data_IF_587766558318
#
_entry.id   IF_587766558318
#
_cell.length_a   1.000
_cell.length_b   1.000
_cell.length_c   1.000
_cell.angle_alpha   90.00
_cell.angle_beta   90.00
_cell.angle_gamma   90.00
#
_symmetry.space_group_name_H-M   'P 1'
#
loop_
_entity.id
_entity.type
_entity.pdbx_description
1 polymer ?
#
# COMPACT_ATOMS: atom_id res chain seq x y z
N UNK A 1 -0.82 20.04 -11.96
CA UNK A 1 -1.26 20.41 -13.18
C UNK A 1 -2.42 19.43 -13.35
N UNK A 2 -3.54 20.26 -14.66
CA UNK A 2 -4.66 19.76 -14.90
C UNK A 2 -4.89 19.18 -15.84
N UNK A 3 -5.07 18.05 -16.38
CA UNK A 3 -5.07 17.32 -17.91
C UNK A 3 -6.06 18.08 -18.64
N UNK A 4 -6.13 18.22 -19.81
CA UNK A 4 -7.28 18.80 -21.05
C UNK A 4 -8.22 17.64 -20.23
N UNK A 5 -9.45 17.87 -20.87
CA UNK A 5 -10.98 16.53 -20.58
C UNK A 5 -10.81 15.54 -21.55
N UNK A 6 -10.17 15.90 -22.64
CA UNK A 6 -9.82 14.67 -23.60
C UNK A 6 -9.12 13.99 -23.26
N UNK A 7 -7.69 14.55 -22.72
CA UNK A 7 -6.60 13.26 -22.00
C UNK A 7 -7.34 12.76 -20.70
N UNK A 8 -7.93 13.43 -20.07
CA UNK A 8 -8.69 13.15 -18.76
C UNK A 8 -9.93 11.54 -19.06
N UNK A 9 -10.34 11.55 -19.96
CA UNK A 9 -11.29 10.41 -20.59
C UNK A 9 -10.21 9.19 -21.07
N UNK A 10 -9.30 9.48 -21.80
CA UNK A 10 -8.57 8.45 -22.18
C UNK A 10 -7.60 8.16 -20.68
N UNK A 11 -7.00 9.05 -19.91
CA UNK A 11 -6.55 8.43 -18.84
C UNK A 11 -7.51 7.47 -17.87
N UNK A 12 -8.75 7.96 -17.69
CA UNK A 12 -9.57 7.06 -17.04
C UNK A 12 -9.97 5.61 -17.21
N UNK A 13 -10.19 5.89 -18.91
CA UNK A 13 -10.08 4.61 -19.46
C UNK A 13 -9.02 3.51 -19.24
N UNK A 14 -7.59 4.31 -19.88
CA UNK A 14 -6.45 3.22 -19.37
C UNK A 14 -6.57 2.81 -17.33
N UNK A 15 -6.87 3.48 -17.01
CA UNK A 15 -6.94 3.35 -15.33
C UNK A 15 -7.71 2.08 -14.86
N UNK A 16 -9.17 2.42 -15.84
CA UNK A 16 -9.89 1.30 -15.64
C UNK A 16 -9.69 -0.03 -15.97
N UNK A 17 -8.61 -0.09 -17.07
CA UNK A 17 -7.93 -1.41 -17.73
C UNK A 17 -7.06 -1.77 -16.70
N UNK A 18 -6.56 -1.09 -16.01
CA UNK A 18 -4.88 -1.24 -14.69
C UNK A 18 -5.55 -1.61 -13.83
N UNK A 19 -6.85 -1.08 -13.70
CA UNK A 19 -7.41 -1.63 -11.92
C UNK A 19 -8.01 -3.15 -12.32
N UNK A 20 -8.52 -3.55 -13.04
CA UNK A 20 -9.16 -4.87 -13.88
C UNK A 20 -8.08 -5.33 -13.72
N UNK A 21 -6.69 -5.43 -14.32
CA UNK A 21 -5.73 -6.47 -14.24
C UNK A 21 -4.77 -6.34 -12.95
N UNK A 22 -4.62 -5.28 -12.30
CA UNK A 22 -4.04 -5.44 -10.98
C UNK A 22 -4.82 -5.31 -9.98
N UNK A 23 -6.29 -5.34 -9.48
CA UNK A 23 -5.96 -4.82 -8.10
C UNK A 23 -6.07 -5.92 -7.51
N UNK A 24 -6.66 -7.42 -8.21
CA UNK A 24 -6.25 -8.88 -7.70
C UNK A 24 -5.19 -9.24 -7.25
N UNK A 25 -4.03 -8.57 -7.20
CA UNK A 25 -3.14 -8.86 -7.18
C UNK A 25 -2.18 -8.05 -6.12
N UNK A 26 -2.37 -6.49 -5.59
CA UNK A 26 -2.46 -5.88 -4.69
C UNK A 26 -2.57 -6.61 -3.12
N UNK A 27 -1.79 -6.39 -2.27
CA UNK A 27 -1.75 -7.08 -1.34
C UNK A 27 -2.34 -6.12 -0.18
N UNK A 28 -3.38 -7.29 0.72
CA UNK A 28 -4.41 -6.65 1.63
C UNK A 28 -3.89 -4.86 2.18
N UNK A 29 -2.48 -4.83 2.38
CA UNK A 29 -2.06 -4.13 3.23
C UNK A 29 -2.31 -2.63 2.44
N UNK A 30 -2.75 -2.86 1.05
CA UNK A 30 -1.96 -1.41 0.07
C UNK A 30 -4.01 -1.09 0.50
N UNK A 31 -4.05 0.46 1.05
CA UNK A 31 -5.72 0.80 0.96
C UNK A 31 -5.35 1.88 0.33
N UNK A 32 -4.71 2.71 -0.29
CA UNK A 32 -5.42 3.65 -1.23
C UNK A 32 -5.40 3.70 -2.49
N UNK A 33 -6.29 4.77 -2.59
CA UNK A 33 -7.27 4.68 -3.86
C UNK A 33 -6.97 3.18 -5.08
N UNK A 34 -7.70 2.68 -4.03
CA UNK A 34 -8.13 0.95 -4.55
C UNK A 34 -9.93 0.95 -4.11
N UNK A 35 -10.50 0.10 -4.74
CA UNK A 35 -11.91 0.11 -4.58
C UNK A 35 -12.60 -0.34 -3.29
N UNK A 36 -13.10 0.34 -2.52
CA UNK A 36 -13.54 -0.57 -1.40
C UNK A 36 -12.79 -0.55 -0.65
N UNK A 37 -11.54 0.26 -0.18
CA UNK A 37 -10.61 0.75 0.91
C UNK A 37 -10.79 1.95 1.06
N UNK A 38 -10.06 2.62 1.88
CA UNK A 38 -10.04 3.77 2.72
C UNK A 38 -9.12 4.36 3.77
N UNK A 39 -9.52 4.98 3.97
CA UNK A 39 -8.72 5.68 5.74
C UNK A 39 -9.11 4.54 6.77
N UNK A 40 -10.56 4.80 6.76
CA UNK A 40 -10.92 3.82 7.56
C UNK A 40 -10.36 2.42 7.56
N UNK A 41 -10.72 1.61 6.39
CA UNK A 41 -10.40 -0.04 6.67
C UNK A 41 -8.71 0.37 6.73
N UNK A 42 -8.14 1.06 6.34
CA UNK A 42 -6.08 1.17 6.52
C UNK A 42 -6.78 1.18 8.52
N UNK A 43 -6.89 2.31 8.82
CA UNK A 43 -6.83 2.23 10.49
C UNK A 43 -7.48 1.12 11.12
N UNK A 44 -8.69 0.68 10.68
CA UNK A 44 -9.20 -1.06 10.89
C UNK A 44 -8.01 -1.72 10.98
N UNK A 45 -7.33 -2.06 10.01
CA UNK A 45 -6.44 -2.94 9.45
C UNK A 45 -5.14 -2.52 10.87
N UNK A 46 -4.57 -1.38 10.89
CA UNK A 46 -3.67 -1.37 12.05
C UNK A 46 -4.35 -1.40 13.41
N UNK A 47 -5.46 -0.61 13.87
CA UNK A 47 -5.72 -1.19 14.94
C UNK A 47 -5.47 -3.33 15.41
N UNK A 48 -6.24 -3.40 14.26
CA UNK A 48 -6.28 -5.17 14.56
C UNK A 48 -4.72 -6.09 14.81
N UNK A 49 -4.08 -5.70 13.55
CA UNK A 49 -2.46 -6.26 13.84
C UNK A 49 -1.45 -5.86 14.59
N UNK A 50 -1.56 -4.38 14.70
CA UNK A 50 -0.66 -3.59 16.12
C UNK A 50 -1.15 -4.05 17.31
N UNK A 51 -2.10 -4.31 17.47
CA UNK A 51 -2.68 -4.24 18.94
C UNK A 51 -1.62 -5.76 19.67
N UNK A 52 -1.04 -5.18 20.68
CA UNK A 52 -0.15 -6.12 21.56
C UNK A 52 1.96 -6.49 20.79
N UNK A 53 1.64 -5.30 19.80
CA UNK A 53 3.14 -5.25 19.16
C UNK A 53 3.20 -4.13 20.26
N UNK A 54 5.15 -4.56 20.48
CA UNK A 54 5.84 -3.32 21.36
C UNK A 54 6.38 -2.25 20.45
N UNK A 55 7.31 -2.71 19.07
CA UNK A 55 7.43 -1.76 18.04
C UNK A 55 7.07 -1.33 17.24
N UNK A 56 6.85 -0.10 16.67
CA UNK A 56 6.31 -0.23 15.58
C UNK A 56 7.40 0.89 14.52
N UNK A 57 7.41 0.84 13.35
CA UNK A 57 8.49 1.74 12.42
C UNK A 57 7.56 2.40 11.55
N UNK A 58 7.58 3.88 11.52
CA UNK A 58 7.07 4.65 10.37
C UNK A 58 7.73 5.09 9.52
N UNK A 59 7.49 4.97 8.05
CA UNK A 59 8.41 5.26 7.01
C UNK A 59 7.40 6.31 5.97
N UNK A 60 8.09 6.95 5.38
CA UNK A 60 7.69 8.15 4.67
C UNK A 60 8.79 7.73 3.27
N UNK A 61 8.29 8.14 1.92
CA UNK A 61 8.92 8.40 0.62
C UNK A 61 8.84 9.68 0.33
N UNK A 62 9.97 10.33 0.73
CA UNK A 62 10.16 11.50 0.14
C UNK A 62 10.33 11.97 -1.04
N UNK A 63 9.08 12.88 -1.74
CA UNK A 63 8.82 13.28 -3.11
C UNK A 63 8.70 12.10 -3.83
N UNK A 64 7.83 10.90 -3.17
CA UNK A 64 7.69 9.60 -4.31
C UNK A 64 7.07 9.96 -5.85
N UNK A 65 6.07 11.41 -5.69
CA UNK A 65 5.64 11.27 -7.25
C UNK A 65 6.65 12.16 -8.19
N UNK A 66 7.54 12.22 -7.84
CA UNK A 66 8.35 13.40 -8.36
C UNK A 66 9.47 12.52 -8.55
N UNK A 67 10.00 11.50 -8.04
CA UNK A 67 10.88 10.69 -7.84
C UNK A 67 10.86 9.06 -8.69
N UNK A 68 9.51 8.29 -8.94
CA UNK A 68 9.13 7.74 -9.60
C UNK A 68 10.55 7.22 -11.32
N UNK A 69 10.82 6.37 -11.47
CA UNK A 69 11.43 6.16 -12.18
C UNK A 69 10.37 5.27 -13.25
N UNK A 70 10.82 6.09 -14.37
CA UNK A 70 9.95 5.72 -16.00
C UNK A 70 10.16 4.36 -16.41
N UNK A 71 11.23 4.26 -16.31
CA UNK A 71 11.76 2.46 -17.05
C UNK A 71 11.23 1.60 -16.00
N UNK A 72 11.65 1.63 -14.70
CA UNK A 72 11.28 0.80 -13.60
C UNK A 72 9.51 0.52 -13.82
N UNK A 73 8.95 1.83 -13.70
CA UNK A 73 7.61 1.37 -13.79
C UNK A 73 7.21 1.27 -15.30
N UNK A 74 7.48 1.34 -16.03
CA UNK A 74 7.64 0.57 -17.61
C UNK A 74 7.77 -1.03 -17.38
N UNK A 75 8.80 -1.39 -16.92
CA UNK A 75 9.16 -2.74 -16.51
C UNK A 75 8.63 -3.57 -15.97
N UNK A 76 7.69 -2.97 -14.90
CA UNK A 76 6.94 -3.81 -14.06
C UNK A 76 5.33 -4.11 -14.82
N UNK A 77 5.06 -2.76 -15.37
CA UNK A 77 3.72 -2.75 -16.39
C UNK A 77 4.01 -3.77 -17.19
N UNK A 78 5.22 -4.09 -17.87
CA UNK A 78 5.62 -5.37 -19.20
C UNK A 78 5.56 -6.50 -18.62
N UNK A 79 5.57 -6.57 -17.21
CA UNK A 79 5.16 -8.31 -16.73
C UNK A 79 4.24 -8.55 -16.83
N UNK A 80 2.87 -7.71 -16.90
CA UNK A 80 1.74 -8.42 -17.16
C UNK A 80 1.06 -7.98 -18.73
N UNK A 81 1.50 -6.87 -19.43
CA UNK A 81 0.79 -6.01 -20.25
C UNK A 81 1.69 -6.50 -21.18
N UNK A 82 1.48 -7.37 -22.50
CA UNK A 82 2.53 -7.22 -23.45
C UNK A 82 2.09 -6.35 -25.02
N UNK A 83 1.04 -5.55 -24.52
CA UNK A 83 0.76 -4.45 -25.73
C UNK A 83 1.41 -3.39 -25.94
N UNK A 84 2.54 -3.64 -26.78
CA UNK A 84 3.60 -2.02 -27.00
C UNK A 84 2.66 -1.39 -26.67
N UNK A 85 1.37 -0.60 -27.87
CA UNK A 85 0.81 0.60 -28.14
C UNK A 85 0.00 0.93 -26.92
N UNK A 86 -0.50 -0.35 -25.44
CA UNK A 86 -0.79 0.29 -24.32
C UNK A 86 0.68 0.90 -23.29
N UNK A 87 1.85 0.49 -23.42
CA UNK A 87 3.06 0.73 -22.97
C UNK A 87 3.28 1.95 -23.19
N UNK A 88 3.02 2.19 -24.73
CA UNK A 88 3.82 3.39 -25.07
C UNK A 88 2.61 4.87 -25.15
N UNK A 89 1.67 4.35 -24.83
CA UNK A 89 0.31 5.60 -24.28
C UNK A 89 0.59 5.86 -23.26
N UNK A 90 0.90 5.23 -21.99
CA UNK A 90 1.21 5.42 -20.55
C UNK A 90 2.42 6.20 -21.08
N UNK A 91 3.61 5.72 -21.48
CA UNK A 91 4.80 6.37 -21.48
C UNK A 91 4.57 7.94 -22.02
N UNK A 92 3.90 8.46 -22.59
CA UNK A 92 3.60 9.58 -23.24
C UNK A 92 2.83 10.08 -21.69
N UNK A 93 2.09 9.66 -21.19
CA UNK A 93 1.32 10.27 -20.43
C UNK A 93 2.69 10.57 -19.14
N UNK A 94 3.33 9.66 -18.89
CA UNK A 94 4.50 9.91 -17.79
C UNK A 94 5.39 11.30 -18.56
N UNK A 95 5.77 11.23 -19.62
CA UNK A 95 6.59 12.08 -20.04
C UNK A 95 5.80 13.57 -20.75
N UNK A 96 4.94 13.47 -20.48
CA UNK A 96 3.93 14.85 -21.18
C UNK A 96 4.48 15.89 -20.43
N UNK A 97 4.99 16.08 -19.03
CA UNK A 97 5.25 17.54 -18.84
C UNK A 97 4.06 18.19 -18.25
N UNK A 98 4.60 19.54 -17.66
CA UNK A 98 3.07 20.22 -16.89
C UNK A 98 3.85 21.78 -17.22
N UNK A 99 2.75 22.43 -17.56
CA UNK A 99 2.42 24.11 -18.07
C UNK A 99 2.68 25.02 -16.31
N UNK A 100 3.56 25.43 -16.26
CA UNK A 100 3.71 26.23 -14.78
C UNK A 100 3.65 27.59 -15.17
N UNK A 101 3.20 28.34 -14.92
CA UNK A 101 3.69 30.32 -15.65
C UNK A 101 3.78 30.26 -16.53
N UNK A 102 2.84 30.35 -17.68
CA UNK A 102 3.09 29.91 -18.53
C UNK A 102 4.41 29.12 -19.60
N UNK A 103 5.82 28.79 -18.39
CA UNK A 103 6.63 27.90 -19.53
C UNK A 103 5.84 26.14 -19.32
N UNK A 104 6.34 25.59 -20.24
CA UNK A 104 6.62 24.57 -20.37
C UNK A 104 7.67 23.48 -19.40
N UNK A 105 7.18 22.18 -18.55
CA UNK A 105 8.14 21.43 -17.26
C UNK A 105 8.17 20.05 -18.34
N UNK A 106 9.44 19.84 -18.83
CA UNK A 106 9.53 18.44 -19.37
C UNK A 106 9.63 17.59 -18.06
N UNK A 107 8.64 16.06 -17.90
CA UNK A 107 9.15 15.12 -16.86
C UNK A 107 9.90 14.56 -17.39
N UNK A 108 10.59 14.30 -16.72
CA UNK A 108 12.07 13.09 -17.08
C UNK A 108 11.89 12.20 -15.86
N UNK A 109 11.33 12.64 -14.64
CA UNK A 109 11.06 11.69 -13.64
C UNK A 109 9.65 11.74 -12.94
N UNK A 110 8.95 10.97 -12.64
CA UNK A 110 8.24 11.08 -11.34
C UNK A 110 6.83 11.21 -12.24
N UNK A 111 5.66 10.67 -11.89
CA UNK A 111 4.18 11.22 -12.14
C UNK A 111 3.42 12.73 -12.07
N UNK A 112 2.71 12.87 -13.20
CA UNK A 112 2.16 14.27 -13.09
C UNK A 112 1.17 14.23 -11.64
N UNK A 113 1.15 15.40 -10.87
CA UNK A 113 0.41 15.29 -10.00
C UNK A 113 -0.84 15.61 -10.32
N UNK A 114 -1.79 15.08 -9.55
CA UNK A 114 -3.33 15.74 -10.50
C UNK A 114 -3.81 14.75 -11.88
N UNK A 115 -3.35 13.81 -12.45
CA UNK A 115 -3.13 12.65 -13.31
C UNK A 115 -4.31 11.60 -12.52
N UNK A 116 -5.37 11.68 -13.24
CA UNK A 116 -6.13 10.30 -12.82
C UNK A 116 -5.42 8.71 -13.28
N UNK A 117 -4.47 8.91 -13.90
CA UNK A 117 -4.25 7.27 -13.97
C UNK A 117 -3.11 7.12 -12.85
N UNK A 118 -2.19 8.28 -12.21
CA UNK A 118 -1.25 8.27 -11.37
C UNK A 118 -1.67 7.73 -9.89
N UNK A 119 -2.33 7.97 -9.23
CA UNK A 119 -2.67 6.65 -8.11
C UNK A 119 -2.65 5.54 -8.52
N UNK A 120 -3.51 4.69 -9.12
CA UNK A 120 -2.97 3.24 -9.83
C UNK A 120 -1.75 3.21 -10.39
N UNK A 121 -1.27 4.09 -10.60
CA UNK A 121 0.44 3.83 -11.36
C UNK A 121 1.18 3.98 -10.13
N UNK A 122 0.96 4.51 -9.15
CA UNK A 122 1.75 4.56 -7.95
C UNK A 122 1.88 3.18 -7.33
N UNK A 123 0.41 2.62 -7.22
CA UNK A 123 0.31 1.16 -6.90
C UNK A 123 0.98 0.49 -6.63
N UNK A 124 0.84 0.35 -8.39
CA UNK A 124 1.58 -0.54 -9.10
C UNK A 124 3.25 -0.58 -9.09
N UNK A 125 3.57 0.63 -8.59
CA UNK A 125 5.13 0.42 -8.54
C UNK A 125 5.73 0.05 -6.88
N UNK A 126 4.51 0.54 -5.79
CA UNK A 126 4.53 0.50 -4.47
C UNK A 126 4.13 -0.75 -3.69
N UNK A 127 3.66 -1.66 -4.94
CA UNK A 127 3.47 -3.49 -4.96
C UNK A 127 4.76 -3.98 -5.07
N UNK A 128 5.70 -3.73 -5.62
CA UNK A 128 6.84 -4.28 -5.28
C UNK A 128 7.62 -4.44 -3.95
N UNK A 129 7.34 -2.99 -3.39
CA UNK A 129 7.68 -2.84 -1.97
C UNK A 129 7.21 -3.68 -1.09
N UNK A 130 5.59 -3.54 -1.17
CA UNK A 130 4.60 -4.78 0.00
C UNK A 130 5.05 -5.77 -0.45
N UNK A 131 5.21 -6.45 -1.41
CA UNK A 131 5.51 -7.97 -1.64
C UNK A 131 7.15 -8.44 -1.22
N UNK A 132 7.69 -7.48 -1.33
CA UNK A 132 9.17 -7.67 -0.76
C UNK A 132 9.22 -7.89 1.08
N UNK A 133 8.34 -6.71 1.75
CA UNK A 133 8.12 -6.22 2.80
C UNK A 133 7.20 -7.70 3.70
N UNK A 134 6.54 -7.99 2.39
CA UNK A 134 5.63 -9.52 3.10
C UNK A 134 6.69 -10.54 3.01
N UNK A 135 7.41 -10.91 2.45
CA UNK A 135 8.35 -11.75 2.07
C UNK A 135 9.18 -11.83 3.32
N UNK A 136 9.84 -10.39 3.18
CA UNK A 136 10.80 -10.36 4.68
C UNK A 136 10.39 -10.52 6.07
N UNK A 137 9.37 -9.83 6.42
CA UNK A 137 8.12 -10.47 7.55
C UNK A 137 8.36 -11.70 7.30
N UNK A 138 7.54 -12.55 6.73
CA UNK A 138 7.53 -14.21 6.68
C UNK A 138 9.12 -14.57 7.08
N UNK A 139 10.40 -14.35 6.80
CA UNK A 139 11.79 -15.24 7.26
C UNK A 139 11.68 -14.14 8.28
N UNK A 140 11.45 -13.43 8.78
CA UNK A 140 11.88 -12.54 10.38
C UNK A 140 10.82 -13.15 11.22
N UNK A 141 9.72 -12.83 11.21
CA UNK A 141 8.85 -13.59 11.78
C UNK A 141 8.93 -14.98 12.57
N UNK A 142 9.13 -15.35 13.72
CA UNK A 142 9.11 -16.78 14.27
C UNK A 142 8.52 -17.04 15.12
N UNK A 143 6.70 -17.57 15.21
CA UNK A 143 5.91 -17.82 15.55
C UNK A 143 4.81 -16.87 15.67
N UNK A 144 3.37 -17.34 15.48
CA UNK A 144 2.53 -16.43 15.96
C UNK A 144 2.17 -15.86 17.16
N UNK A 145 2.72 -15.77 17.85
CA UNK A 145 2.45 -15.01 19.27
C UNK A 145 3.91 -14.81 20.13
N UNK A 146 3.99 -13.88 20.48
CA UNK A 146 5.49 -12.96 21.16
C UNK A 146 5.53 -13.97 23.20
N UNK A 147 6.56 -14.64 23.00
CA UNK A 147 6.79 -15.29 24.02
C UNK A 147 6.47 -14.26 24.85
N UNK A 148 5.76 -15.09 25.73
CA UNK A 148 5.73 -13.95 27.32
C UNK A 148 6.58 -14.72 28.56
N UNK A 149 6.92 -13.58 29.08
CA UNK A 149 8.43 -13.36 29.99
C UNK A 149 7.20 -14.89 31.25
N UNK A 150 8.57 -15.93 31.41
CA UNK A 150 7.82 -16.62 32.64
C UNK A 150 7.56 -16.46 33.70
N UNK A 151 7.37 -14.79 34.47
CA UNK A 151 6.65 -14.57 35.50
C UNK A 151 5.43 -14.03 35.33
N UNK A 152 5.02 -13.47 33.84
CA UNK A 152 3.80 -12.88 33.55
C UNK A 152 3.07 -14.17 33.93
N UNK A 153 3.44 -15.30 32.91
CA UNK A 153 3.07 -16.64 32.99
C UNK A 153 2.30 -16.94 34.15
N UNK A 154 3.28 -17.04 35.33
CA UNK A 154 3.14 -17.67 36.45
C UNK A 154 2.04 -16.57 37.36
N UNK A 155 2.37 -15.37 37.25
CA UNK A 155 1.74 -14.56 37.70
C UNK A 155 -0.34 -14.42 37.17
N UNK A 156 0.22 -14.94 35.70
CA UNK A 156 -1.50 -15.14 35.36
C UNK A 156 -2.26 -16.34 35.95
N UNK A 157 -1.38 -17.32 35.75
CA UNK A 157 -1.93 -18.36 36.46
C UNK A 157 -2.40 -18.56 37.77
N UNK A 158 -1.36 -17.86 38.97
CA UNK A 158 -1.78 -18.03 40.13
C UNK A 158 -3.12 -17.02 40.69
N UNK A 159 -3.04 -16.11 39.46
CA UNK A 159 -4.42 -14.92 39.21
C UNK A 159 -5.97 -15.84 39.14
N UNK A 160 -5.78 -16.94 37.97
CA UNK A 160 -6.58 -17.60 37.44
C UNK A 160 -7.16 -18.55 38.69
N UNK A 161 -6.11 -19.05 39.40
CA UNK A 161 -6.37 -19.58 40.67
C UNK A 161 -7.27 -19.33 42.09
N UNK A 162 -7.03 -17.68 42.50
CA UNK A 162 -7.50 -16.87 43.07
C UNK A 162 -8.84 -16.68 42.35
N UNK A 163 -9.13 -16.16 41.32
CA UNK A 163 -10.38 -16.11 40.96
C UNK A 163 -11.27 -17.11 40.90
N UNK A 164 -10.75 -18.81 40.61
CA UNK A 164 -11.67 -19.64 40.78
C UNK A 164 -11.76 -19.47 42.24
N UNK A 165 -11.18 -19.53 43.31
CA UNK A 165 -11.30 -20.03 44.56
C UNK A 165 -12.87 -18.85 45.23
N UNK A 166 -12.48 -17.54 44.73
CA UNK A 166 -13.26 -15.98 44.67
C UNK A 166 -14.68 -16.83 44.36
N UNK A 167 -14.94 -17.43 43.36
CA UNK A 167 -16.19 -17.76 42.42
C UNK A 167 -16.96 -18.91 43.12
N UNK A 168 -16.02 -19.62 43.97
CA UNK A 168 -16.59 -21.08 44.24
C UNK A 168 -17.13 -20.37 45.77
N UNK A 169 -16.27 -19.40 46.54
CA UNK A 169 -16.73 -18.61 48.32
C UNK A 169 -17.86 -18.03 47.69
N UNK A 170 -18.27 -17.65 46.48
CA UNK A 170 -19.48 -16.33 46.31
C UNK A 170 -20.46 -16.83 46.33
N UNK A 171 -20.56 -18.39 45.65
CA UNK A 171 -21.87 -18.91 45.34
C UNK A 171 -22.37 -20.56 46.47
N UNK A 172 -21.60 -20.17 47.32
CA UNK A 172 -21.91 -21.01 48.98
C UNK A 172 -22.82 -19.92 49.70
#
# INVERSE_FOLDING_TARGET
>A
GVPSFDDKLVQEVVRMVLEAIYEGHFEDTSHGFRPHRSCHTALNAVQKTFTGKKWFIEGDIKGFFDNVNHDILIDILKERISDERSIRLIRKFLKAGYLEQWQFHGTYSGMPQGGIISPILANIYLDKLDKYMKEYASKFDKGDRGRQQREYEVLTYQKRLVMRELKTATNN
#
